data_IF_737963112920
#
_entry.id   IF_737963112920
#
_cell.length_a   1.000
_cell.length_b   1.000
_cell.length_c   1.000
_cell.angle_alpha   90.00
_cell.angle_beta   90.00
_cell.angle_gamma   90.00
#
_symmetry.space_group_name_H-M   'P 1'
#
loop_
_entity.id
_entity.type
_entity.pdbx_description
1 polymer ?
#
# COMPACT_ATOMS: atom_id res chain seq x y z
N UNK A 1 -22.65 -76.91 -79.84
CA UNK A 1 -21.47 -77.83 -79.18
C UNK A 1 -20.64 -76.75 -79.01
N UNK A 2 -19.44 -76.75 -77.71
CA UNK A 2 -19.63 -75.71 -76.53
C UNK A 2 -18.48 -75.25 -76.52
N UNK A 3 -18.37 -74.07 -75.54
CA UNK A 3 -17.13 -72.82 -75.44
C UNK A 3 -16.44 -73.89 -74.58
N UNK A 4 -14.91 -73.10 -74.63
CA UNK A 4 -13.95 -73.54 -73.63
C UNK A 4 -14.07 -72.14 -72.76
N UNK A 5 -14.75 -72.57 -71.28
CA UNK A 5 -14.18 -72.22 -70.19
C UNK A 5 -12.88 -72.32 -69.48
N UNK A 6 -12.50 -70.44 -69.76
CA UNK A 6 -11.29 -70.21 -68.97
C UNK A 6 -11.37 -70.74 -67.54
N UNK A 7 -9.61 -71.51 -67.37
CA UNK A 7 -9.52 -71.90 -65.05
C UNK A 7 -9.18 -70.40 -64.92
N UNK A 8 -10.12 -70.01 -64.50
CA UNK A 8 -9.73 -68.97 -63.05
C UNK A 8 -9.60 -69.61 -62.37
N UNK A 9 -8.07 -69.65 -61.59
CA UNK A 9 -7.87 -70.04 -60.24
C UNK A 9 -8.74 -69.82 -59.19
N UNK A 10 -9.67 -70.08 -58.78
CA UNK A 10 -10.71 -69.67 -57.61
C UNK A 10 -9.56 -70.47 -56.58
N UNK A 11 -8.54 -68.94 -55.44
CA UNK A 11 -7.89 -69.37 -53.99
C UNK A 11 -9.29 -69.41 -53.25
N UNK A 12 -9.42 -70.31 -52.58
CA UNK A 12 -10.24 -70.50 -51.21
C UNK A 12 -9.74 -70.23 -50.17
N UNK A 13 -8.16 -69.56 -49.73
CA UNK A 13 -7.39 -69.41 -48.64
C UNK A 13 -7.49 -67.66 -49.18
N UNK A 14 -8.21 -67.07 -49.06
CA UNK A 14 -7.52 -65.93 -48.31
C UNK A 14 -7.75 -65.27 -47.26
N UNK A 15 -5.83 -65.02 -47.14
CA UNK A 15 -5.75 -64.24 -46.07
C UNK A 15 -5.15 -63.06 -45.72
N UNK A 16 -6.15 -62.03 -44.75
CA UNK A 16 -6.27 -60.78 -44.41
C UNK A 16 -5.16 -60.39 -43.54
N UNK A 17 -4.04 -59.74 -43.87
CA UNK A 17 -2.94 -59.49 -42.85
C UNK A 17 -3.32 -58.01 -42.75
N UNK A 18 -3.72 -57.79 -41.41
CA UNK A 18 -4.18 -56.62 -40.95
C UNK A 18 -3.02 -56.28 -39.32
N UNK A 19 -2.35 -54.61 -39.60
CA UNK A 19 -1.97 -54.67 -38.44
C UNK A 19 -2.64 -53.83 -37.25
N UNK A 20 -2.47 -54.63 -36.22
CA UNK A 20 -3.25 -54.66 -35.09
C UNK A 20 -2.48 -53.49 -34.08
N UNK A 21 -3.76 -52.21 -33.49
CA UNK A 21 -3.23 -51.44 -32.69
C UNK A 21 -3.76 -51.27 -31.39
N UNK A 22 -3.78 -51.33 -30.22
CA UNK A 22 -4.47 -51.80 -28.72
C UNK A 22 -4.22 -49.93 -28.27
N UNK A 23 -5.30 -49.32 -28.10
CA UNK A 23 -5.44 -47.79 -27.70
C UNK A 23 -5.70 -48.31 -26.01
N UNK A 24 -4.79 -47.60 -25.34
CA UNK A 24 -5.29 -47.61 -23.66
C UNK A 24 -5.35 -46.15 -23.16
N UNK A 25 -6.29 -46.20 -22.25
CA UNK A 25 -6.99 -44.92 -21.88
C UNK A 25 -5.57 -44.46 -20.85
N UNK A 26 -5.98 -42.96 -20.86
CA UNK A 26 -4.48 -42.22 -20.04
C UNK A 26 -5.22 -42.03 -18.45
N UNK A 27 -6.24 -42.37 -18.56
CA UNK A 27 -6.96 -42.41 -16.84
C UNK A 27 -7.97 -43.78 -16.58
N UNK A 28 -7.42 -44.42 -15.23
CA UNK A 28 -8.48 -45.38 -14.95
C UNK A 28 -9.56 -45.25 -14.63
N UNK A 29 -10.96 -45.87 -15.24
CA UNK A 29 -12.14 -45.43 -14.88
C UNK A 29 -13.06 -46.87 -15.52
N UNK A 30 -14.48 -46.37 -15.38
CA UNK A 30 -15.26 -47.34 -15.92
C UNK A 30 -15.45 -46.99 -17.25
N UNK A 31 -15.43 -47.68 -18.47
CA UNK A 31 -15.87 -47.27 -19.81
C UNK A 31 -17.50 -47.43 -19.65
N UNK A 32 -17.77 -46.02 -20.58
CA UNK A 32 -19.53 -45.84 -20.60
C UNK A 32 -19.13 -46.03 -22.31
N UNK A 33 -19.94 -46.58 -22.43
CA UNK A 33 -20.32 -47.02 -23.79
C UNK A 33 -21.41 -46.45 -24.25
N UNK A 34 -21.45 -45.67 -25.20
CA UNK A 34 -22.78 -45.32 -25.78
C UNK A 34 -22.47 -46.45 -27.55
N UNK A 35 -22.29 -47.16 -27.96
CA UNK A 35 -22.57 -47.26 -29.00
C UNK A 35 -22.82 -47.07 -30.00
N UNK A 36 -22.84 -46.09 -31.06
CA UNK A 36 -23.82 -45.65 -31.80
C UNK A 36 -24.99 -46.28 -32.54
N UNK A 37 -25.81 -46.15 -32.10
CA UNK A 37 -26.93 -47.26 -31.74
C UNK A 37 -27.29 -48.22 -33.55
N UNK A 38 -26.83 -49.82 -33.21
CA UNK A 38 -27.31 -50.49 -34.30
C UNK A 38 -26.63 -51.07 -34.82
N UNK A 39 -25.23 -50.92 -34.54
CA UNK A 39 -23.93 -52.10 -35.48
C UNK A 39 -23.00 -52.69 -34.38
N UNK A 40 -23.29 -53.93 -34.51
CA UNK A 40 -22.32 -54.65 -34.00
C UNK A 40 -21.76 -54.77 -35.03
N UNK A 41 -21.26 -54.59 -36.15
CA UNK A 41 -20.46 -53.99 -37.05
C UNK A 41 -19.21 -53.43 -37.55
N UNK A 42 -17.99 -54.01 -38.06
CA UNK A 42 -16.71 -53.32 -38.01
C UNK A 42 -16.96 -51.98 -38.95
N UNK A 43 -17.48 -50.62 -38.36
CA UNK A 43 -17.31 -49.26 -38.86
C UNK A 43 -16.01 -48.71 -39.30
N UNK A 44 -15.74 -48.12 -40.28
CA UNK A 44 -14.46 -47.39 -40.34
C UNK A 44 -14.41 -46.28 -39.74
N UNK A 45 -13.51 -45.68 -38.67
CA UNK A 45 -13.73 -44.73 -37.62
C UNK A 45 -12.29 -43.96 -38.48
N UNK A 46 -12.64 -43.01 -38.21
CA UNK A 46 -11.95 -41.63 -38.61
C UNK A 46 -11.13 -40.69 -37.65
N UNK A 47 -10.14 -40.12 -37.89
CA UNK A 47 -9.20 -39.62 -37.07
C UNK A 47 -10.09 -38.31 -36.46
N UNK A 48 -9.99 -37.99 -34.80
CA UNK A 48 -11.02 -37.57 -33.93
C UNK A 48 -12.33 -38.28 -33.43
N UNK A 49 -13.09 -39.27 -33.81
CA UNK A 49 -13.90 -39.49 -33.49
C UNK A 49 -13.78 -40.22 -32.04
N UNK A 50 -15.07 -40.38 -31.46
CA UNK A 50 -14.74 -40.55 -30.16
C UNK A 50 -15.16 -42.14 -29.68
N UNK A 51 -14.41 -42.51 -30.05
CA UNK A 51 -14.87 -44.69 -29.94
C UNK A 51 -15.20 -45.19 -28.60
N UNK A 52 -14.49 -44.39 -27.49
CA UNK A 52 -14.90 -44.79 -26.07
C UNK A 52 -15.09 -44.12 -25.28
N UNK A 53 -15.76 -43.59 -23.97
CA UNK A 53 -15.74 -42.43 -23.11
C UNK A 53 -15.47 -43.60 -22.06
N UNK A 54 -14.39 -42.98 -21.08
CA UNK A 54 -13.87 -43.03 -19.85
C UNK A 54 -14.19 -42.62 -18.97
N UNK A 55 -14.85 -43.05 -17.75
CA UNK A 55 -15.60 -41.78 -16.46
C UNK A 55 -14.61 -42.25 -15.14
N UNK A 56 -13.95 -41.89 -14.75
CA UNK A 56 -13.20 -42.16 -13.57
C UNK A 56 -14.29 -41.71 -12.40
N UNK A 57 -15.37 -42.45 -11.97
CA UNK A 57 -16.34 -42.05 -10.70
C UNK A 57 -15.12 -41.57 -9.31
N UNK A 58 -13.89 -42.21 -9.27
CA UNK A 58 -13.22 -42.12 -8.00
C UNK A 58 -11.97 -40.91 -8.56
N UNK A 59 -12.08 -40.60 -9.25
CA UNK A 59 -11.39 -39.15 -9.96
C UNK A 59 -11.20 -38.29 -8.41
N UNK A 60 -10.02 -37.97 -7.84
CA UNK A 60 -9.63 -37.52 -6.67
C UNK A 60 -10.82 -36.29 -6.58
N UNK A 61 -12.13 -35.82 -6.50
CA UNK A 61 -13.19 -35.05 -6.11
C UNK A 61 -12.96 -34.29 -4.59
N UNK A 62 -12.73 -35.09 -3.95
CA UNK A 62 -11.87 -34.30 -2.58
C UNK A 62 -11.12 -33.32 -2.66
N UNK A 63 -10.03 -33.17 -3.98
CA UNK A 63 -8.79 -32.39 -3.56
C UNK A 63 -9.89 -31.39 -4.76
N UNK A 64 -10.50 -31.54 -5.83
CA UNK A 64 -11.48 -31.15 -6.89
C UNK A 64 -11.90 -29.62 -5.86
N UNK A 65 -12.84 -30.44 -4.95
CA UNK A 65 -13.34 -29.36 -3.77
C UNK A 65 -12.86 -28.64 -3.07
N UNK A 66 -11.53 -29.54 -2.40
CA UNK A 66 -10.90 -28.70 -1.67
C UNK A 66 -9.73 -27.67 -2.70
N UNK A 67 -10.09 -28.04 -3.80
CA UNK A 67 -8.95 -26.52 -4.31
C UNK A 67 -10.30 -25.50 -5.02
N UNK A 68 -11.69 -25.59 -5.03
CA UNK A 68 -12.73 -24.94 -5.28
C UNK A 68 -12.19 -24.28 -4.04
N UNK A 69 -13.05 -25.28 -2.63
CA UNK A 69 -12.88 -24.03 -1.50
C UNK A 69 -11.47 -23.03 -1.41
N UNK A 70 -10.30 -23.31 -1.86
CA UNK A 70 -9.37 -22.33 -1.87
C UNK A 70 -9.45 -21.38 -2.66
N UNK A 71 -9.96 -21.43 -3.62
CA UNK A 71 -9.74 -20.57 -4.57
C UNK A 71 -10.89 -19.64 -4.44
N UNK A 72 -12.20 -19.99 -3.74
CA UNK A 72 -13.61 -18.80 -3.43
C UNK A 72 -12.80 -18.40 -2.12
N UNK A 73 -11.67 -19.19 -1.30
CA UNK A 73 -11.42 -18.50 0.06
C UNK A 73 -10.51 -17.20 -0.45
N UNK A 74 -9.15 -17.44 -1.69
CA UNK A 74 -8.82 -16.21 -2.07
C UNK A 74 -9.36 -15.33 -2.60
N UNK A 75 -10.28 -15.81 -3.57
CA UNK A 75 -11.30 -14.30 -4.31
C UNK A 75 -12.14 -13.86 -3.12
N UNK A 76 -12.82 -14.45 -2.01
CA UNK A 76 -13.15 -13.45 -1.24
C UNK A 76 -12.13 -12.64 -0.13
N UNK A 77 -10.99 -13.53 0.11
CA UNK A 77 -9.94 -12.14 0.61
C UNK A 77 -9.35 -11.08 0.09
N UNK A 78 -8.87 -11.32 -1.60
CA UNK A 78 -8.85 -10.22 -2.51
C UNK A 78 -9.24 -8.81 -2.02
N UNK A 79 -10.51 -8.96 -2.49
CA UNK A 79 -11.57 -7.53 -2.05
C UNK A 79 -10.95 -6.71 -0.17
N UNK A 80 -11.37 -7.81 0.11
CA UNK A 80 -10.41 -7.67 1.88
C UNK A 80 -9.39 -7.02 1.90
N UNK A 81 -8.66 -7.49 1.31
CA UNK A 81 -7.21 -6.67 1.78
C UNK A 81 -6.98 -5.42 0.79
N UNK A 82 -7.42 -5.43 -0.36
CA UNK A 82 -8.31 -4.03 -1.51
C UNK A 82 -8.46 -2.94 -0.49
N UNK A 83 -9.33 -3.37 0.13
CA UNK A 83 -10.09 -2.62 1.22
C UNK A 83 -9.43 -2.17 2.22
N UNK A 84 -8.72 -3.27 2.98
CA UNK A 84 -7.67 -2.66 3.81
C UNK A 84 -6.36 -1.85 3.21
N UNK A 85 -5.69 -2.09 2.29
CA UNK A 85 -4.79 -1.13 1.73
C UNK A 85 -5.64 0.28 1.08
N UNK A 86 -6.57 0.46 0.88
CA UNK A 86 -7.05 1.86 0.53
C UNK A 86 -7.52 2.39 1.66
N UNK A 87 -8.23 1.59 2.42
CA UNK A 87 -8.10 2.52 4.00
C UNK A 87 -6.64 2.79 4.81
N UNK A 88 -5.56 2.23 4.69
CA UNK A 88 -4.53 2.39 5.62
C UNK A 88 -3.73 3.51 4.28
N UNK A 89 -3.58 3.99 3.09
CA UNK A 89 -3.52 4.58 2.22
C UNK A 89 -4.19 5.70 2.81
N UNK A 90 -5.81 6.06 2.44
CA UNK A 90 -6.45 7.31 3.12
C UNK A 90 -5.86 7.34 4.74
N UNK A 91 -5.80 6.37 5.17
CA UNK A 91 -5.08 6.79 6.93
C UNK A 91 -3.66 7.38 6.91
N UNK A 92 -2.96 7.24 6.00
CA UNK A 92 -1.54 7.67 5.61
C UNK A 92 -1.51 9.07 5.53
N UNK A 93 -2.52 9.59 4.19
CA UNK A 93 -2.31 10.89 4.17
C UNK A 93 -2.76 11.79 4.82
N UNK A 94 -3.82 11.50 5.68
CA UNK A 94 -4.70 12.18 6.61
C UNK A 94 -3.93 12.64 7.68
N UNK A 95 -3.13 11.42 8.51
CA UNK A 95 -1.56 11.68 8.76
C UNK A 95 -0.59 12.51 8.53
N UNK A 96 -0.27 12.28 7.31
CA UNK A 96 0.16 13.78 6.41
C UNK A 96 0.29 14.45 6.67
N UNK A 97 -1.33 14.70 6.30
CA UNK A 97 -2.03 15.95 6.38
C UNK A 97 -1.81 16.51 7.76
N UNK A 98 -2.32 15.93 8.75
CA UNK A 98 -2.56 16.88 10.17
C UNK A 98 -0.72 17.03 10.67
N UNK A 99 -0.10 15.94 10.65
CA UNK A 99 1.68 16.18 10.80
C UNK A 99 2.02 17.49 10.02
N UNK A 100 2.10 17.84 8.63
CA UNK A 100 1.68 19.21 8.36
C UNK A 100 1.32 20.35 8.92
N UNK A 101 0.24 20.13 9.18
CA UNK A 101 -0.73 21.54 9.87
C UNK A 101 -0.43 21.81 10.75
N UNK A 102 0.35 20.47 11.91
CA UNK A 102 0.45 20.83 13.14
C UNK A 102 1.92 21.28 13.15
N UNK A 103 3.06 20.88 12.00
CA UNK A 103 3.96 21.37 12.12
C UNK A 103 4.05 23.36 11.52
N UNK A 104 3.28 23.62 10.72
CA UNK A 104 2.92 24.75 10.39
C UNK A 104 2.47 25.70 11.63
N UNK A 105 1.17 25.12 12.31
CA UNK A 105 1.11 25.78 13.12
C UNK A 105 2.02 26.05 14.71
N UNK A 106 2.84 25.11 14.62
CA UNK A 106 3.92 25.02 15.57
C UNK A 106 4.81 26.50 15.30
N UNK A 107 5.07 26.31 14.06
CA UNK A 107 6.25 27.23 13.64
C UNK A 107 5.86 28.50 13.79
N UNK A 108 4.11 28.94 13.30
CA UNK A 108 4.02 30.02 13.53
C UNK A 108 3.75 30.32 15.25
N UNK A 109 3.35 29.52 15.90
CA UNK A 109 3.24 29.62 17.22
C UNK A 109 4.85 30.22 17.94
N UNK A 110 5.80 29.44 17.15
CA UNK A 110 7.02 29.79 18.09
C UNK A 110 7.28 31.08 17.25
N UNK A 111 7.32 31.62 16.11
CA UNK A 111 7.68 32.91 15.29
C UNK A 111 6.62 34.08 16.42
N UNK A 112 6.00 34.15 16.17
CA UNK A 112 4.88 34.87 17.32
C UNK A 112 5.80 34.93 18.82
N UNK A 113 6.04 33.52 19.42
CA UNK A 113 6.64 33.87 20.61
C UNK A 113 8.17 34.30 20.97
N UNK A 114 9.07 34.42 19.77
CA UNK A 114 10.06 34.56 19.23
C UNK A 114 9.92 36.65 18.96
N UNK A 115 8.45 37.09 18.14
CA UNK A 115 8.42 38.30 17.92
C UNK A 115 7.94 39.39 19.42
N UNK A 116 7.35 38.36 20.31
CA UNK A 116 6.71 39.00 21.49
C UNK A 116 8.29 39.39 22.60
N UNK A 117 9.01 38.04 21.94
CA UNK A 117 9.99 38.39 23.23
C UNK A 117 10.84 39.24 22.64
N UNK A 118 11.19 39.00 21.37
CA UNK A 118 11.70 40.98 20.98
C UNK A 118 11.74 41.94 21.18
N UNK A 119 9.84 42.10 20.97
CA UNK A 119 9.29 43.68 21.32
C UNK A 119 9.53 43.45 22.84
N UNK A 120 9.80 42.63 23.99
CA UNK A 120 10.13 42.66 25.55
C UNK A 120 11.56 42.90 25.97
N UNK A 121 12.31 42.22 24.62
CA UNK A 121 13.57 42.86 25.10
C UNK A 121 14.03 44.17 24.48
N UNK A 122 13.59 44.67 23.05
CA UNK A 122 13.27 46.16 22.50
C UNK A 122 13.32 47.15 24.05
N UNK A 123 12.06 46.96 24.63
CA UNK A 123 11.07 47.75 25.25
C UNK A 123 11.84 47.63 26.65
N UNK A 124 12.74 46.40 27.30
CA UNK A 124 13.75 46.50 28.62
C UNK A 124 14.53 47.62 28.17
N UNK A 125 15.42 47.26 26.53
CA UNK A 125 16.49 48.86 25.97
C UNK A 125 16.00 49.81 26.36
N UNK A 126 14.72 49.85 25.89
CA UNK A 126 14.36 51.30 25.46
C UNK A 126 14.47 52.12 27.00
N UNK A 127 13.69 51.50 27.79
CA UNK A 127 13.64 51.76 29.67
C UNK A 127 15.22 52.24 29.89
N UNK A 128 16.11 50.93 30.02
CA UNK A 128 17.39 50.88 30.45
C UNK A 128 18.27 52.46 29.98
N UNK A 129 18.10 52.90 28.46
CA UNK A 129 18.45 53.86 28.10
C UNK A 129 17.93 55.08 28.19
N UNK A 130 16.81 55.15 28.84
CA UNK A 130 16.28 56.21 29.19
C UNK A 130 16.58 56.39 30.85
N UNK A 131 16.58 55.45 31.45
CA UNK A 131 17.31 55.57 32.99
C UNK A 131 18.53 55.90 33.02
N UNK A 132 19.49 56.06 31.97
CA UNK A 132 20.98 56.23 31.80
C UNK A 132 21.05 57.42 31.24
N UNK A 133 20.35 57.83 30.56
CA UNK A 133 20.42 59.25 30.32
C UNK A 133 19.34 60.41 31.39
N UNK A 134 18.26 59.60 32.05
CA UNK A 134 18.26 60.38 33.47
C UNK A 134 19.21 60.59 34.08
N UNK A 135 19.68 59.19 34.82
CA UNK A 135 20.88 59.55 35.42
C UNK A 135 22.56 60.61 35.29
N UNK A 136 22.26 60.34 33.80
CA UNK A 136 23.86 61.31 33.35
C UNK A 136 22.92 63.05 33.44
N UNK A 137 21.57 63.19 32.83
CA UNK A 137 20.92 64.29 33.05
C UNK A 137 21.20 65.08 34.54
N UNK A 138 20.86 64.02 35.50
CA UNK A 138 20.71 64.82 37.08
C UNK A 138 21.97 64.67 37.55
N UNK A 139 23.48 64.24 37.24
CA UNK A 139 24.57 64.01 37.74
C UNK A 139 25.17 65.61 37.09
N UNK A 140 24.57 66.48 35.90
CA UNK A 140 25.06 67.60 35.45
C UNK A 140 24.23 68.51 36.23
N UNK A 141 23.01 68.33 36.53
CA UNK A 141 22.34 69.31 37.07
C UNK A 141 23.13 69.17 38.88
N UNK A 142 23.23 68.15 39.24
CA UNK A 142 24.11 68.10 40.44
C UNK A 142 25.08 69.08 40.61
N UNK A 143 25.79 69.18 39.77
CA UNK A 143 27.32 70.06 39.96
C UNK A 143 26.87 71.58 39.65
N UNK A 144 25.19 72.10 38.77
CA UNK A 144 24.93 73.28 39.23
C UNK A 144 24.28 73.49 40.42
N UNK A 145 23.84 72.56 41.73
CA UNK A 145 23.19 72.79 42.80
C UNK A 145 21.69 72.73 42.19
N UNK A 146 21.33 72.37 41.13
CA UNK A 146 19.66 72.25 40.97
C UNK A 146 19.30 71.04 40.91
N UNK A 147 19.79 69.59 41.89
CA UNK A 147 18.71 68.91 41.86
C UNK A 147 19.46 68.00 43.41
N UNK A 148 18.82 67.50 44.18
CA UNK A 148 18.80 67.02 45.44
C UNK A 148 19.60 65.66 45.15
N UNK A 149 20.68 65.57 46.07
CA UNK A 149 21.08 64.39 46.46
C UNK A 149 19.99 62.70 46.12
N UNK A 150 19.38 62.82 47.37
CA UNK A 150 18.09 62.18 47.54
C UNK A 150 17.64 61.99 45.64
N UNK A 151 17.52 62.48 44.97
CA UNK A 151 16.74 62.56 43.80
C UNK A 151 17.95 61.24 42.79
N UNK A 152 19.20 62.07 42.77
CA UNK A 152 20.10 61.21 42.56
C UNK A 152 20.37 59.88 42.97
N UNK A 153 20.16 59.34 44.17
CA UNK A 153 20.15 57.42 44.80
C UNK A 153 18.78 57.33 44.14
N UNK A 154 17.93 57.88 44.10
CA UNK A 154 16.43 57.13 43.36
C UNK A 154 16.66 57.32 42.07
N UNK A 155 17.38 57.94 40.83
CA UNK A 155 17.39 57.85 39.38
C UNK A 155 18.59 56.45 39.65
N UNK A 156 19.63 56.69 40.32
CA UNK A 156 20.47 55.33 40.46
C UNK A 156 19.90 53.97 40.23
N UNK A 157 19.29 53.78 41.84
CA UNK A 157 18.54 52.93 41.98
C UNK A 157 17.74 52.52 40.89
N UNK A 158 17.15 53.45 40.08
CA UNK A 158 15.89 53.13 39.10
C UNK A 158 16.92 52.34 37.80
N UNK A 159 18.11 53.01 37.36
CA UNK A 159 18.73 52.57 36.40
C UNK A 159 19.41 51.22 36.78
N UNK A 160 19.98 50.81 38.14
CA UNK A 160 20.59 49.58 38.50
C UNK A 160 19.12 48.59 38.20
N UNK A 161 17.93 48.92 38.68
CA UNK A 161 16.72 48.11 38.30
C UNK A 161 16.33 47.86 36.52
N UNK A 162 16.45 49.13 35.25
CA UNK A 162 16.78 48.90 34.17
C UNK A 162 17.47 47.77 33.85
N UNK A 163 18.58 48.24 34.06
CA UNK A 163 19.71 47.09 33.69
C UNK A 163 19.80 45.73 34.01
N UNK A 164 19.19 45.51 35.34
CA UNK A 164 18.87 44.29 35.80
C UNK A 164 17.85 43.44 34.55
N UNK A 165 16.57 44.17 34.47
CA UNK A 165 15.32 43.91 33.60
C UNK A 165 16.00 43.46 32.51
N UNK A 166 16.49 44.55 31.83
CA UNK A 166 17.21 43.90 30.24
C UNK A 166 17.77 42.95 30.39
N UNK A 167 18.69 43.11 30.93
CA UNK A 167 19.70 41.70 30.77
C UNK A 167 18.75 40.15 31.08
N UNK A 168 18.18 40.45 32.57
CA UNK A 168 16.93 39.28 32.50
C UNK A 168 16.40 38.88 31.10
N UNK A 169 15.91 39.83 30.15
CA UNK A 169 15.31 40.36 29.30
C UNK A 169 15.90 39.17 28.15
N UNK A 170 17.25 39.37 27.88
CA UNK A 170 17.93 38.70 27.15
C UNK A 170 18.37 37.66 27.75
N UNK A 171 18.30 36.78 28.76
CA UNK A 171 18.65 35.55 29.26
C UNK A 171 17.70 34.14 28.59
#
# INVERSE_FOLDING_TARGET
MPLKAVLQTSSVEAVVNARIVTLRSPIDGTVSAKPPQGSTQLSVVHEGDAILHVVNARGDRVRLDDLRRQMSRMENERPSFAAKLAAAETAQQDLARQAAQFRDGRILQLQARIAEIQSAIEAAAARREKAVAAVERASSLIKSGSVSTVEMARLTREQAIAQQTADFARS
#
